data_IF_136488619044
#
_entry.id   IF_136488619044
#
_cell.length_a   1.000
_cell.length_b   1.000
_cell.length_c   1.000
_cell.angle_alpha   90.00
_cell.angle_beta   90.00
_cell.angle_gamma   90.00
#
_symmetry.space_group_name_H-M   'P 1'
#
loop_
_entity.id
_entity.type
_entity.pdbx_description
1 polymer ?
#
# COMPACT_ATOMS: atom_id res chain seq x y z
N UNK A 1 9.71 0.08 -14.62
CA UNK A 1 10.18 0.41 -13.49
C UNK A 1 9.03 -0.51 -12.25
N UNK A 2 9.48 -0.79 -11.43
CA UNK A 2 8.24 -1.61 -10.01
C UNK A 2 7.65 -0.94 -9.81
N UNK A 3 8.31 0.51 -9.40
CA UNK A 3 7.26 1.18 -8.81
C UNK A 3 6.19 2.13 -9.80
N UNK A 4 6.40 2.29 -10.98
CA UNK A 4 5.66 2.24 -11.79
C UNK A 4 4.45 1.43 -12.05
N UNK A 5 4.51 -0.22 -12.41
CA UNK A 5 3.75 -0.98 -11.93
C UNK A 5 2.75 -0.95 -10.76
N UNK A 6 3.41 -0.56 -9.66
CA UNK A 6 2.72 -0.45 -8.62
C UNK A 6 1.51 0.66 -8.70
N UNK A 7 2.29 1.28 -9.55
CA UNK A 7 1.24 3.09 -9.34
C UNK A 7 0.29 2.60 -10.07
N UNK A 8 0.31 1.89 -11.17
CA UNK A 8 -0.41 1.53 -12.55
C UNK A 8 -1.55 0.38 -11.27
N UNK A 9 -1.72 -0.59 -10.83
CA UNK A 9 -2.53 -0.98 -9.97
C UNK A 9 -3.20 -0.22 -8.99
N UNK A 10 -3.05 0.87 -8.41
CA UNK A 10 -3.41 1.90 -7.36
C UNK A 10 -4.13 2.72 -8.42
N UNK A 11 -4.04 3.02 -9.72
CA UNK A 11 -4.99 3.59 -10.36
C UNK A 11 -6.26 2.83 -11.06
N UNK A 12 -5.74 1.46 -11.24
CA UNK A 12 -6.68 0.24 -11.58
C UNK A 12 -7.46 0.06 -10.84
N UNK A 13 -7.20 0.03 -9.34
CA UNK A 13 -7.99 -0.37 -8.06
C UNK A 13 -8.99 0.76 -8.09
N UNK A 14 -8.88 2.00 -8.08
CA UNK A 14 -9.76 3.22 -8.48
C UNK A 14 -10.69 2.85 -8.81
N UNK A 15 -10.47 2.96 -10.54
CA UNK A 15 -11.50 2.85 -10.93
C UNK A 15 -12.22 1.69 -10.77
N UNK A 16 -11.64 0.50 -10.64
CA UNK A 16 -13.09 -0.68 -9.83
C UNK A 16 -13.34 -0.60 -8.87
N UNK A 17 -12.65 0.45 -7.77
CA UNK A 17 -13.49 1.07 -6.64
C UNK A 17 -14.71 1.64 -7.16
N UNK A 18 -14.16 2.81 -7.72
CA UNK A 18 -15.81 3.38 -8.25
C UNK A 18 -16.87 2.64 -9.24
N UNK A 19 -16.44 1.39 -9.79
CA UNK A 19 -17.29 0.88 -10.29
C UNK A 19 -18.16 -0.13 -9.20
N UNK A 20 -17.26 -0.51 -8.27
CA UNK A 20 -17.63 -1.92 -7.24
C UNK A 20 -18.16 -1.42 -6.03
N UNK A 21 -18.12 0.06 -5.77
CA UNK A 21 -18.31 0.85 -4.44
C UNK A 21 -20.54 0.56 -4.15
N UNK A 22 -20.93 -0.61 -4.85
CA UNK A 22 -22.60 -1.15 -5.02
C UNK A 22 -21.94 -2.11 -3.74
N UNK A 23 -20.87 -3.06 -3.22
CA UNK A 23 -20.60 -4.40 -3.07
C UNK A 23 -19.88 -4.56 -1.65
N UNK A 24 -20.31 -3.97 -0.94
CA UNK A 24 -19.81 -3.77 0.88
C UNK A 24 -18.70 -4.41 1.21
N UNK A 25 -17.43 -4.08 1.34
CA UNK A 25 -16.15 -4.59 1.53
C UNK A 25 -16.81 -4.69 3.72
N UNK A 26 -16.22 -6.41 3.34
CA UNK A 26 -15.90 -6.92 4.66
C UNK A 26 -15.16 -6.44 5.21
N UNK A 27 -15.54 -6.03 6.79
CA UNK A 27 -14.51 -6.03 7.69
C UNK A 27 -12.95 -6.49 7.78
N UNK A 28 -12.50 -7.04 7.01
CA UNK A 28 -11.95 -7.85 7.46
C UNK A 28 -10.20 -7.93 7.29
N UNK A 29 -10.06 -6.54 6.66
CA UNK A 29 -8.98 -5.85 5.87
C UNK A 29 -8.29 -4.24 6.63
N UNK A 30 -9.51 -4.42 7.11
CA UNK A 30 -9.21 -2.65 7.51
C UNK A 30 -8.69 -2.36 8.22
N UNK A 31 -7.49 -3.63 8.47
CA UNK A 31 -5.99 -2.98 9.04
C UNK A 31 -4.93 -2.61 8.25
N UNK A 32 -5.42 -2.53 7.30
CA UNK A 32 -4.25 -1.88 6.13
C UNK A 32 -4.81 -0.43 5.58
N UNK A 33 -5.57 0.50 6.48
CA UNK A 33 -6.15 1.43 6.07
C UNK A 33 -5.35 2.72 7.15
N UNK A 34 -4.17 2.93 5.85
CA UNK A 34 -3.32 4.00 6.76
C UNK A 34 -3.96 5.59 7.43
N UNK A 35 -5.28 5.89 6.47
CA UNK A 35 -5.91 7.29 6.69
C UNK A 35 -5.71 6.89 8.71
N UNK A 36 -6.07 6.11 9.16
CA UNK A 36 -6.54 6.41 10.31
C UNK A 36 -5.29 7.02 10.83
N UNK A 37 -4.01 6.23 10.99
CA UNK A 37 -2.77 6.63 11.11
C UNK A 37 -2.45 8.14 10.74
N UNK A 38 -2.34 8.67 9.54
CA UNK A 38 -2.66 9.58 8.49
C UNK A 38 -3.47 10.46 9.49
N UNK A 39 -4.03 10.59 9.96
CA UNK A 39 -5.58 11.34 10.57
C UNK A 39 -4.91 11.53 11.68
N UNK A 40 -4.73 10.57 12.72
CA UNK A 40 -4.07 10.84 13.89
C UNK A 40 -3.29 12.17 13.97
N UNK A 41 -2.69 12.67 13.11
CA UNK A 41 -1.99 13.82 13.24
C UNK A 41 -3.04 14.93 13.03
N UNK A 42 -3.03 14.89 12.23
CA UNK A 42 -4.39 15.80 11.81
C UNK A 42 -5.14 16.41 12.53
N UNK A 43 -6.05 15.93 13.14
CA UNK A 43 -7.46 15.27 14.11
C UNK A 43 -7.09 16.25 15.17
N UNK A 44 -5.44 16.15 16.10
CA UNK A 44 -4.74 17.11 16.54
C UNK A 44 -5.32 18.12 16.61
N UNK A 45 -5.03 18.70 15.26
CA UNK A 45 -5.03 20.15 14.76
C UNK A 45 -6.04 20.70 14.52
N UNK A 46 -7.62 20.36 14.49
CA UNK A 46 -8.34 21.05 14.15
C UNK A 46 -9.64 20.58 14.67
N UNK A 47 -10.49 21.42 15.26
CA UNK A 47 -12.12 21.27 15.66
C UNK A 47 -12.98 20.56 15.69
N UNK A 48 -13.66 19.76 16.45
CA UNK A 48 -14.78 18.66 15.90
C UNK A 48 -16.40 19.22 15.40
N UNK A 49 -16.20 19.43 13.85
CA UNK A 49 -17.93 19.72 13.23
C UNK A 49 -17.75 19.43 12.00
N UNK A 50 -16.47 18.73 11.12
CA UNK A 50 -17.22 18.15 9.58
C UNK A 50 -15.96 16.92 9.49
N UNK A 51 -16.48 15.80 9.45
CA UNK A 51 -15.47 14.68 8.52
C UNK A 51 -15.84 14.93 7.65
N UNK A 52 -14.57 15.97 6.49
CA UNK A 52 -14.38 15.39 5.49
C UNK A 52 -13.33 14.60 5.42
N UNK A 53 -13.59 13.37 5.53
CA UNK A 53 -12.90 12.45 4.52
C UNK A 53 -12.31 12.75 3.31
N UNK A 54 -10.99 13.24 3.36
CA UNK A 54 -10.28 13.27 2.02
C UNK A 54 -10.14 12.71 1.85
N UNK A 55 -10.34 12.06 0.71
CA UNK A 55 -9.42 10.56 -0.24
C UNK A 55 -8.32 11.42 0.02
N UNK A 56 -7.20 11.11 0.28
CA UNK A 56 -5.60 11.37 -0.21
C UNK A 56 -5.47 11.18 -1.80
N UNK A 57 -4.82 12.54 -2.69
CA UNK A 57 -4.69 12.13 -4.07
C UNK A 57 -3.64 10.79 -4.53
N UNK A 58 -3.94 10.26 -5.41
CA UNK A 58 -2.45 8.99 -5.56
C UNK A 58 -1.79 9.88 -5.80
N UNK A 59 -0.57 8.79 -5.52
CA UNK A 59 0.88 8.92 -4.97
C UNK A 59 1.63 9.21 -6.45
N UNK A 60 2.33 10.34 -6.07
CA UNK A 60 3.29 10.36 -7.35
C UNK A 60 4.32 9.22 -7.57
N UNK A 61 4.82 8.47 -8.73
CA UNK A 61 5.80 8.12 -8.90
C UNK A 61 7.19 8.23 -7.99
N UNK A 62 7.12 9.43 -7.94
CA UNK A 62 8.76 10.13 -6.89
C UNK A 62 8.08 9.64 -5.15
N UNK A 63 6.99 9.61 -4.80
CA UNK A 63 6.55 8.93 -3.36
C UNK A 63 6.83 7.56 -2.73
N UNK A 64 6.08 7.21 -4.15
CA UNK A 64 6.64 5.36 -4.29
C UNK A 64 8.17 5.17 -4.26
N UNK A 65 8.89 5.63 -5.35
CA UNK A 65 10.10 5.66 -5.03
C UNK A 65 10.84 5.71 -4.13
N UNK A 66 10.87 6.73 -3.33
CA UNK A 66 10.94 7.52 -2.25
C UNK A 66 10.86 6.62 -1.13
N UNK A 67 9.79 6.30 -0.80
CA UNK A 67 9.37 4.99 0.18
C UNK A 67 10.02 4.16 -0.07
N UNK A 68 9.93 3.10 -1.63
CA UNK A 68 10.73 2.18 -1.82
C UNK A 68 12.18 2.00 -1.03
N UNK A 69 12.88 3.36 -1.76
CA UNK A 69 14.49 3.90 -1.28
C UNK A 69 14.37 3.80 0.27
N UNK A 70 13.89 4.19 0.78
CA UNK A 70 13.86 4.47 2.46
C UNK A 70 13.69 2.61 3.14
N UNK A 71 12.74 2.17 2.59
CA UNK A 71 13.00 0.85 3.23
C UNK A 71 13.92 -0.02 2.97
N UNK A 72 14.34 0.00 1.42
CA UNK A 72 15.21 -0.97 0.77
C UNK A 72 16.68 -0.74 1.79
N UNK A 73 17.19 0.64 1.87
CA UNK A 73 18.28 1.00 2.36
C UNK A 73 18.21 1.19 4.24
N UNK A 74 17.32 0.88 4.90
CA UNK A 74 17.40 0.79 6.15
C UNK A 74 17.18 -0.60 6.79
N UNK A 75 16.62 -1.26 5.69
CA UNK A 75 16.46 -2.53 6.12
C UNK A 75 17.76 -3.44 5.24
N UNK A 76 18.84 -2.85 4.36
CA UNK A 76 19.88 -3.70 3.68
C UNK A 76 19.08 -4.65 2.87
N UNK A 77 18.27 -4.68 2.07
CA UNK A 77 17.74 -5.39 1.33
C UNK A 77 18.34 -5.65 0.14
N UNK A 78 18.61 -6.73 -0.51
CA UNK A 78 19.07 -7.27 -1.62
C UNK A 78 17.95 -6.71 -2.88
N UNK A 79 18.77 -6.92 -4.04
CA UNK A 79 18.45 -6.10 -5.19
C UNK A 79 16.81 -7.63 -5.65
N UNK A 80 16.84 -8.68 -5.35
CA UNK A 80 15.75 -9.79 -5.95
C UNK A 80 14.54 -9.10 -5.17
N UNK A 81 14.70 -8.76 -3.86
CA UNK A 81 13.51 -8.31 -2.83
C UNK A 81 12.98 -7.19 -3.20
N UNK A 82 13.41 -6.31 -4.44
CA UNK A 82 12.76 -5.33 -5.23
C UNK A 82 11.45 -5.91 -6.38
N UNK A 83 11.80 -6.96 -7.00
CA UNK A 83 11.31 -7.78 -7.94
C UNK A 83 10.42 -8.94 -7.11
N UNK A 84 10.83 -9.04 -6.03
CA UNK A 84 9.85 -10.29 -5.18
C UNK A 84 8.65 -9.20 -4.72
N UNK A 85 8.57 -8.12 -4.21
CA UNK A 85 7.34 -7.77 -3.57
C UNK A 85 6.91 -7.10 -4.16
N UNK A 86 6.73 -7.11 -5.48
CA UNK A 86 5.81 -6.78 -6.28
C UNK A 86 5.19 -8.00 -6.96
N UNK A 87 6.08 -9.39 -7.11
CA UNK A 87 5.24 -10.59 -7.33
C UNK A 87 4.41 -11.04 -5.87
N UNK A 88 4.69 -10.62 -5.08
CA UNK A 88 3.74 -10.67 -3.59
C UNK A 88 2.51 -9.67 -3.82
N UNK A 89 2.61 -8.54 -4.31
CA UNK A 89 1.49 -7.29 -4.04
C UNK A 89 0.30 -8.31 -5.63
N UNK A 90 0.79 -8.72 -6.62
CA UNK A 90 0.00 -9.73 -7.68
C UNK A 90 -0.07 -10.56 -7.02
N UNK A 91 0.25 -11.40 -6.51
CA UNK A 91 -0.32 -12.78 -5.57
C UNK A 91 -1.30 -11.94 -4.67
N UNK A 92 -0.62 -11.62 -3.80
CA UNK A 92 -2.09 -10.76 -2.71
C UNK A 92 -3.49 -10.71 -3.54
N UNK A 93 -2.89 -10.09 -4.46
CA UNK A 93 -4.55 -9.21 -5.25
C UNK A 93 -5.13 -10.48 -5.61
N UNK A 94 -4.51 -11.59 -6.15
CA UNK A 94 -4.94 -12.86 -6.78
C UNK A 94 -5.93 -14.03 -5.56
N UNK A 95 -5.10 -13.82 -4.70
CA UNK A 95 -5.62 -14.72 -3.63
C UNK A 95 -6.55 -14.24 -3.18
N UNK A 96 -6.61 -13.01 -2.63
CA UNK A 96 -7.65 -12.45 -2.17
C UNK A 96 -8.99 -12.26 -2.98
N UNK A 97 -9.23 -12.76 -4.46
CA UNK A 97 -10.24 -12.31 -4.95
C UNK A 97 -10.64 -10.58 -5.38
N UNK A 98 -9.43 -10.16 -5.43
CA UNK A 98 -9.55 -8.54 -5.48
C UNK A 98 -10.41 -7.82 -4.32
N UNK A 99 -10.32 -8.59 -3.08
CA UNK A 99 -11.06 -7.93 -2.01
C UNK A 99 -9.78 -6.81 -1.21
N UNK A 100 -8.38 -7.39 -1.39
CA UNK A 100 -7.52 -6.33 -0.71
C UNK A 100 -6.42 -5.20 -1.87
N UNK A 101 -6.80 -4.78 -2.64
CA UNK A 101 -5.62 -3.94 -3.61
C UNK A 101 -5.12 -3.00 -3.20
N UNK A 102 -3.83 -2.73 -3.79
CA UNK A 102 -3.32 -1.35 -3.75
C UNK A 102 -4.08 -0.35 -3.75
N UNK A 103 -4.55 1.04 -2.39
CA UNK A 103 -5.35 1.78 -3.04
C UNK A 103 -4.54 2.96 -2.17
N UNK A 104 -4.93 4.15 -2.77
CA UNK A 104 -3.99 5.74 -2.30
C UNK A 104 -4.07 6.03 -0.40
N UNK A 105 -5.37 4.87 0.02
CA UNK A 105 -5.15 4.98 1.64
C UNK A 105 -4.51 3.58 1.86
N UNK A 106 -3.69 3.08 1.48
CA UNK A 106 -3.26 1.63 2.09
C UNK A 106 -1.95 0.72 1.55
N UNK A 107 -1.65 1.72 0.02
CA UNK A 107 -0.76 1.14 -0.58
C UNK A 107 0.91 1.37 0.43
N UNK A 108 1.23 2.25 1.47
CA UNK A 108 2.34 2.25 2.00
C UNK A 108 2.12 0.65 3.30
N UNK A 109 1.24 0.57 3.91
CA UNK A 109 1.14 -0.76 4.35
C UNK A 109 1.60 -2.03 3.48
N UNK A 110 0.60 -2.08 2.30
CA UNK A 110 0.72 -3.52 1.66
C UNK A 110 1.92 -3.23 1.59
N UNK A 111 2.33 -2.60 0.53
CA UNK A 111 4.02 -2.30 0.23
C UNK A 111 4.83 -3.30 0.95
N UNK A 112 4.78 -2.37 2.18
CA UNK A 112 6.08 -2.43 3.44
C UNK A 112 5.44 -3.83 3.71
N UNK A 113 4.33 -4.47 4.00
CA UNK A 113 4.41 -6.38 4.52
C UNK A 113 4.50 -7.03 3.35
N UNK A 114 4.69 -6.49 1.96
CA UNK A 114 5.51 -7.19 0.81
C UNK A 114 6.88 -7.36 1.08
N UNK A 115 7.53 -6.19 1.47
CA UNK A 115 8.77 -5.71 1.08
C UNK A 115 9.65 -6.95 2.33
N UNK A 116 8.88 -6.57 3.64
CA UNK A 116 9.34 -7.50 4.61
C UNK A 116 9.11 -9.03 4.63
N UNK A 117 8.33 -9.73 3.70
CA UNK A 117 7.89 -11.22 3.35
C UNK A 117 8.97 -11.15 2.45
N UNK A 118 9.29 -10.25 1.70
CA UNK A 118 10.33 -10.90 0.54
C UNK A 118 11.60 -10.26 1.46
N UNK A 119 12.06 -9.90 2.00
CA UNK A 119 13.68 -9.96 2.60
C UNK A 119 13.21 -11.61 3.34
N UNK A 120 12.20 -12.13 4.52
CA UNK A 120 12.59 -12.95 5.64
C UNK A 120 12.31 -14.31 4.40
N UNK A 121 11.65 -14.07 3.29
CA UNK A 121 12.29 -15.86 2.23
C UNK A 121 12.95 -15.76 1.69
N UNK A 122 13.82 -14.50 0.68
CA UNK A 122 14.37 -14.51 -0.14
C UNK A 122 15.84 -14.28 0.32
N UNK A 123 15.86 -13.11 1.26
CA UNK A 123 16.88 -12.49 2.17
C UNK A 123 18.05 -13.96 2.64
N UNK A 124 19.49 -14.05 2.03
CA UNK A 124 19.60 -15.21 2.76
C UNK A 124 20.41 -14.80 4.42
N UNK A 125 20.57 -13.57 4.16
CA UNK A 125 21.24 -12.82 5.38
C UNK A 125 20.15 -12.05 6.14
N UNK A 126 19.12 -12.64 6.30
CA UNK A 126 17.84 -11.98 7.04
C UNK A 126 17.96 -12.54 8.39
N UNK A 127 18.49 -11.91 9.13
CA UNK A 127 18.75 -12.08 10.81
C UNK A 127 17.22 -11.46 11.20
#
# INVERSE_FOLDING_TARGET
>A
CVCGVLRAHILQSELEENAAAAAAATDEYRIFNDLESQQRSLKKKFRPNVDFVVKPPPPSLEDISTFYRDVFTRAQMETDCIIMSLIYVERLVKVTDGKLRPHQSNWRSILFSCMVLSSKVWDDMSM
#
